data_IF_025979505132
#
_entry.id   IF_025979505132
#
_cell.length_a   1.000
_cell.length_b   1.000
_cell.length_c   1.000
_cell.angle_alpha   90.00
_cell.angle_beta   90.00
_cell.angle_gamma   90.00
#
_symmetry.space_group_name_H-M   'P 1'
#
loop_
_entity.id
_entity.type
_entity.pdbx_description
1 polymer ?
#
# COMPACT_ATOMS: atom_id res chain seq x y z
N UNK A 1 -3.56 0.07 -5.17
CA UNK A 1 -2.13 0.45 -5.18
C UNK A 1 -0.93 -0.55 -4.89
N UNK A 2 -1.14 -0.94 -3.40
CA UNK A 2 0.25 -1.64 -3.44
C UNK A 2 0.28 -3.16 -4.09
N UNK A 3 -0.56 -3.78 -4.67
CA UNK A 3 -0.20 -4.66 -5.32
C UNK A 3 0.57 -4.19 -7.09
N UNK A 4 0.19 -2.87 -7.22
CA UNK A 4 1.03 -2.52 -8.66
C UNK A 4 2.38 -1.96 -8.17
N UNK A 5 2.72 -1.65 -6.80
CA UNK A 5 3.73 -1.70 -6.99
C UNK A 5 5.09 -2.75 -6.78
N UNK A 6 3.94 -3.79 -5.89
CA UNK A 6 4.96 -5.19 -5.97
C UNK A 6 4.63 -5.85 -7.06
N UNK A 7 3.59 -5.74 -8.41
CA UNK A 7 4.49 -6.17 -9.68
C UNK A 7 5.57 -5.44 -10.34
N UNK A 8 5.26 -4.29 -10.37
CA UNK A 8 6.81 -3.59 -10.75
C UNK A 8 7.60 -3.63 -10.14
N UNK A 9 8.17 -4.31 -9.13
CA UNK A 9 9.04 -4.90 -8.52
C UNK A 9 9.72 -6.34 -8.46
N UNK A 10 8.72 -7.19 -8.73
CA UNK A 10 8.71 -8.63 -9.74
C UNK A 10 9.04 -8.32 -10.86
N UNK A 11 8.30 -7.51 -11.40
CA UNK A 11 9.02 -7.32 -13.39
C UNK A 11 9.97 -6.69 -13.39
N UNK A 12 11.72 -6.20 -12.31
CA UNK A 12 12.49 -5.51 -11.91
C UNK A 12 12.29 -4.10 -12.65
N UNK A 13 11.69 -3.41 -12.89
CA UNK A 13 11.46 -1.89 -13.35
C UNK A 13 11.70 -1.01 -12.20
N UNK A 14 12.01 -1.15 -10.46
CA UNK A 14 12.37 -0.33 -9.08
C UNK A 14 13.54 -0.91 -9.75
N UNK A 15 14.54 0.30 -9.51
CA UNK A 15 15.85 0.80 -9.67
C UNK A 15 16.28 0.48 -7.55
N UNK A 16 17.18 -0.13 -7.23
CA UNK A 16 17.59 -0.24 -6.07
C UNK A 16 17.96 1.36 -5.75
N UNK A 17 18.91 2.53 -6.46
CA UNK A 17 18.96 3.51 -5.83
C UNK A 17 18.10 4.67 -5.62
N UNK A 18 16.61 3.89 -5.84
CA UNK A 18 15.60 4.64 -5.58
C UNK A 18 14.17 3.86 -5.21
N UNK A 19 14.06 3.80 -4.02
CA UNK A 19 12.81 2.53 -3.81
C UNK A 19 11.52 2.83 -3.70
N UNK A 20 11.31 4.52 -3.67
CA UNK A 20 10.17 4.78 -3.50
C UNK A 20 9.22 5.54 -5.19
N UNK A 21 10.45 4.66 -6.38
CA UNK A 21 10.04 5.24 -7.60
C UNK A 21 10.31 4.74 -8.55
N UNK A 22 9.41 3.85 -9.44
CA UNK A 22 9.88 3.37 -10.86
C UNK A 22 9.28 4.16 -11.91
N UNK A 23 10.10 3.93 -13.23
CA UNK A 23 10.01 4.34 -14.04
C UNK A 23 8.40 4.67 -14.41
N UNK A 24 7.48 6.22 -14.71
CA UNK A 24 6.70 6.26 -15.07
C UNK A 24 5.25 5.70 -14.69
N UNK A 25 5.78 5.32 -12.88
CA UNK A 25 5.10 5.44 -11.74
C UNK A 25 3.76 6.48 -11.73
N UNK A 26 3.86 7.46 -12.10
CA UNK A 26 2.46 8.65 -12.06
C UNK A 26 1.25 7.95 -13.47
N UNK A 27 2.30 7.62 -14.48
CA UNK A 27 1.23 6.72 -15.43
C UNK A 27 0.39 5.86 -15.40
N UNK A 28 1.24 4.89 -14.38
CA UNK A 28 0.67 3.70 -14.11
C UNK A 28 -0.54 3.93 -13.04
N UNK A 29 -0.07 4.65 -11.84
CA UNK A 29 -1.08 4.98 -11.02
C UNK A 29 -2.47 5.63 -11.64
N UNK A 30 -2.47 6.51 -12.63
CA UNK A 30 -3.22 7.14 -13.42
C UNK A 30 -4.20 6.13 -14.69
N UNK A 31 -3.47 5.44 -14.57
CA UNK A 31 -4.07 4.34 -15.91
C UNK A 31 -5.10 3.29 -14.43
N UNK A 32 -4.74 3.05 -13.68
CA UNK A 32 -5.45 2.66 -12.20
C UNK A 32 -6.78 3.41 -12.12
N UNK A 33 -6.31 4.33 -11.79
CA UNK A 33 -7.30 5.43 -11.48
C UNK A 33 -8.72 5.65 -12.68
N UNK A 34 -7.90 5.90 -14.08
CA UNK A 34 -9.29 5.87 -14.87
C UNK A 34 -9.61 4.34 -15.20
N UNK A 35 -9.39 3.36 -15.23
CA UNK A 35 -9.93 2.08 -15.17
C UNK A 35 -10.88 1.95 -14.17
N UNK A 36 -10.44 2.41 -12.96
CA UNK A 36 -11.65 2.30 -11.73
C UNK A 36 -12.66 3.34 -12.06
N UNK A 37 -12.62 4.26 -12.81
CA UNK A 37 -13.63 5.78 -12.82
C UNK A 37 -14.34 4.56 -13.67
N UNK A 38 -13.78 4.50 -15.03
CA UNK A 38 -14.68 3.92 -15.88
C UNK A 38 -15.40 2.49 -16.14
N UNK A 39 -14.72 1.75 -14.89
CA UNK A 39 -15.43 1.20 -14.35
C UNK A 39 -16.63 1.15 -13.57
N UNK A 40 -16.33 2.12 -12.47
CA UNK A 40 -17.85 2.72 -12.09
C UNK A 40 -18.12 3.05 -12.26
N UNK A 41 -18.45 3.75 -13.67
CA UNK A 41 -19.16 4.60 -14.49
C UNK A 41 -19.93 3.10 -15.70
N UNK A 42 -19.24 1.96 -15.30
CA UNK A 42 -19.72 0.79 -16.48
C UNK A 42 -20.93 0.05 -15.36
N UNK A 43 -20.88 0.90 -14.07
CA UNK A 43 -21.23 -0.03 -13.15
C UNK A 43 -20.57 -1.66 -12.73
N UNK A 44 -19.48 -1.89 -12.88
CA UNK A 44 -18.58 -2.66 -12.16
C UNK A 44 -17.92 -2.36 -11.01
N UNK A 45 -17.70 -2.98 -10.01
CA UNK A 45 -16.53 -3.24 -8.98
C UNK A 45 -15.12 -2.28 -9.25
N UNK A 46 -14.48 -1.70 -8.45
CA UNK A 46 -13.11 -1.07 -8.78
C UNK A 46 -12.37 -2.06 -9.27
N UNK A 47 -11.72 -1.88 -10.45
CA UNK A 47 -10.22 -2.28 -11.17
C UNK A 47 -9.25 -2.40 -10.73
N UNK A 48 -8.47 -2.92 -9.93
CA UNK A 48 -7.37 -3.12 -9.60
C UNK A 48 -6.48 -4.39 -10.06
N UNK A 49 -4.98 -4.04 -10.43
CA UNK A 49 -4.05 -4.79 -10.22
C UNK A 49 -4.23 -5.96 -8.66
N UNK A 50 -4.90 -7.49 -9.38
CA UNK A 50 -4.97 -8.79 -8.44
C UNK A 50 -3.43 -9.74 -8.53
N UNK A 51 -3.16 -10.13 -7.30
CA UNK A 51 -2.15 -10.71 -7.15
C UNK A 51 -2.21 -12.07 -8.09
N UNK A 52 -3.21 -12.86 -8.27
CA UNK A 52 -2.96 -13.92 -9.38
C UNK A 52 -2.46 -13.11 -11.12
N UNK A 53 -2.56 -12.16 -11.12
CA UNK A 53 -2.36 -11.83 -12.79
C UNK A 53 -0.85 -11.40 -12.87
N UNK A 54 -0.18 -11.55 -11.42
CA UNK A 54 1.11 -11.63 -11.45
C UNK A 54 2.06 -12.68 -11.89
N UNK A 55 1.30 -14.23 -12.16
CA UNK A 55 1.59 -14.98 -12.68
C UNK A 55 2.00 -14.79 -14.35
N UNK A 56 1.31 -13.93 -14.58
CA UNK A 56 1.58 -13.49 -16.57
C UNK A 56 3.11 -12.32 -16.59
N UNK A 57 3.26 -11.58 -15.33
CA UNK A 57 4.46 -11.16 -15.39
C UNK A 57 6.12 -12.05 -14.74
N UNK A 58 5.29 -13.70 -14.02
CA UNK A 58 6.72 -14.63 -14.27
C UNK A 58 6.81 -15.09 -15.48
N UNK A 59 6.15 -15.49 -15.96
CA UNK A 59 5.92 -15.73 -17.07
C UNK A 59 6.64 -14.81 -18.68
N UNK A 60 6.74 -13.60 -18.54
CA UNK A 60 7.47 -12.61 -19.07
C UNK A 60 6.71 -12.26 -19.54
N UNK A 61 5.49 -11.57 -19.59
CA UNK A 61 4.25 -10.46 -19.75
C UNK A 61 5.13 -9.11 -19.40
N UNK A 62 5.78 -8.54 -20.27
CA UNK A 62 6.74 -7.17 -19.60
C UNK A 62 5.57 -5.84 -20.59
N UNK A 63 4.83 -6.41 -21.47
CA UNK A 63 4.30 -5.66 -22.53
C UNK A 63 3.01 -5.20 -22.02
N UNK A 64 2.12 -4.28 -22.28
CA UNK A 64 0.98 -3.53 -22.72
C UNK A 64 0.06 -4.88 -23.66
N UNK A 65 0.57 -5.75 -24.70
CA UNK A 65 0.15 -6.38 -25.57
C UNK A 65 -0.62 -7.60 -24.76
N UNK A 66 -0.27 -8.29 -23.98
CA UNK A 66 -0.63 -9.10 -22.60
C UNK A 66 -1.69 -8.66 -22.35
N UNK A 67 -1.61 -7.03 -21.33
CA UNK A 67 -3.37 -7.03 -20.81
C UNK A 67 -4.35 -6.94 -21.81
N UNK A 68 -3.96 -6.04 -23.44
CA UNK A 68 -4.75 -6.46 -24.28
C UNK A 68 -5.27 -7.64 -24.73
N UNK A 69 -4.70 -8.06 -24.88
CA UNK A 69 -5.14 -9.71 -25.30
C UNK A 69 -5.83 -10.30 -23.85
N UNK A 70 -5.77 -9.97 -22.62
CA UNK A 70 -6.85 -10.68 -21.75
C UNK A 70 -7.76 -9.72 -21.47
N UNK A 71 -7.43 -8.28 -21.96
CA UNK A 71 -9.23 -7.75 -21.94
C UNK A 71 -9.69 -8.36 -23.30
N UNK A 72 -9.58 -8.61 -24.32
CA UNK A 72 -9.82 -9.05 -25.35
C UNK A 72 -10.39 -10.04 -25.18
N UNK A 73 -9.57 -11.51 -24.45
CA UNK A 73 -10.01 -12.44 -24.03
C UNK A 73 -11.77 -12.63 -23.14
N UNK A 74 -11.77 -11.54 -22.29
CA UNK A 74 -12.55 -11.62 -21.35
C UNK A 74 -13.49 -10.68 -22.25
N UNK A 75 -13.44 -9.73 -23.00
CA UNK A 75 -14.79 -9.82 -23.73
C UNK A 75 -15.31 -10.47 -24.49
N UNK A 76 -14.45 -11.38 -25.24
CA UNK A 76 -14.96 -12.88 -25.76
C UNK A 76 -15.81 -13.67 -24.69
N UNK A 77 -15.34 -13.41 -23.42
CA UNK A 77 -15.65 -13.98 -22.25
C UNK A 77 -17.25 -13.57 -21.67
N UNK A 78 -17.52 -12.84 -22.27
CA UNK A 78 -19.31 -12.14 -22.25
C UNK A 78 -20.33 -12.68 -22.42
N UNK A 79 -19.85 -13.21 -24.18
CA UNK A 79 -21.13 -14.26 -24.82
C UNK A 79 -20.73 -15.31 -24.73
N UNK A 80 -19.71 -16.01 -23.66
CA UNK A 80 -19.73 -17.77 -22.94
C UNK A 80 -20.06 -17.53 -21.70
N UNK A 81 -20.38 -16.18 -21.04
CA UNK A 81 -21.12 -16.06 -19.69
C UNK A 81 -22.61 -17.24 -19.51
N UNK A 82 -23.29 -17.43 -20.72
CA UNK A 82 -24.72 -18.08 -20.48
C UNK A 82 -23.83 -19.91 -20.58
N UNK A 83 -22.85 -20.07 -21.02
CA UNK A 83 -22.53 -21.57 -20.89
C UNK A 83 -21.87 -21.88 -19.94
N UNK A 84 -21.21 -20.33 -19.28
CA UNK A 84 -20.77 -21.15 -17.57
C UNK A 84 -21.54 -20.84 -16.45
N UNK A 85 -22.29 -19.95 -16.80
CA UNK A 85 -23.68 -19.96 -15.93
C UNK A 85 -24.03 -21.75 -14.98
N UNK A 86 -23.98 -22.61 -16.27
CA UNK A 86 -23.93 -24.17 -15.66
C UNK A 86 -22.98 -24.82 -14.88
N UNK A 87 -21.99 -23.87 -14.27
CA UNK A 87 -20.56 -24.70 -13.64
C UNK A 87 -21.39 -24.49 -12.13
N UNK A 88 -21.08 -25.37 -11.39
CA UNK A 88 -21.51 -25.74 -10.06
C UNK A 88 -20.93 -24.74 -9.03
N UNK A 89 -21.06 -23.77 -8.50
CA UNK A 89 -20.64 -22.84 -7.44
C UNK A 89 -19.64 -23.16 -6.76
N UNK A 90 -19.20 -24.53 -6.01
CA UNK A 90 -18.25 -25.34 -5.38
C UNK A 90 -17.10 -25.59 -6.27
N UNK A 91 -16.92 -25.43 -7.88
CA UNK A 91 -15.63 -25.32 -8.47
C UNK A 91 -14.90 -24.32 -8.41
N UNK A 92 -15.07 -22.84 -7.89
CA UNK A 92 -14.24 -21.60 -7.60
C UNK A 92 -14.09 -21.81 -6.60
N UNK A 93 -14.42 -22.51 -5.42
CA UNK A 93 -13.82 -22.84 -3.97
C UNK A 93 -12.35 -23.05 -3.82
N UNK A 94 -11.46 -24.06 -5.06
CA UNK A 94 -10.20 -24.19 -5.02
C UNK A 94 -9.12 -23.34 -5.01
N UNK A 95 -9.73 -22.31 -6.07
CA UNK A 95 -9.00 -21.26 -6.59
C UNK A 95 -9.11 -20.38 -5.98
N UNK A 96 -9.63 -19.75 -4.96
CA UNK A 96 -9.69 -18.86 -4.04
C UNK A 96 -8.96 -19.14 -2.75
N UNK A 97 -8.95 -20.39 -2.59
CA UNK A 97 -7.70 -20.76 -1.37
C UNK A 97 -6.25 -20.69 -2.00
N UNK A 98 -6.30 -21.32 -3.13
CA UNK A 98 -5.01 -20.91 -4.37
C UNK A 98 -4.43 -19.65 -3.64
N UNK A 99 -5.82 -18.65 -4.01
CA UNK A 99 -5.04 -17.22 -4.29
C UNK A 99 -5.35 -16.37 -2.70
N UNK A 100 -6.07 -16.89 -1.60
CA UNK A 100 -5.05 -16.99 -0.45
C UNK A 100 -3.59 -17.03 0.06
N UNK A 101 -3.44 -18.07 -0.58
CA UNK A 101 -2.23 -18.51 -0.16
C UNK A 101 -1.01 -17.75 -0.49
N UNK A 102 -1.15 -17.77 -2.26
CA UNK A 102 -0.39 -16.58 -2.78
C UNK A 102 -0.33 -14.88 -2.02
N UNK A 103 -1.49 -14.50 -1.52
CA UNK A 103 -1.33 -13.40 -0.85
C UNK A 103 -0.42 -13.42 0.55
N UNK A 104 -0.50 -14.23 1.46
CA UNK A 104 0.65 -14.29 2.57
C UNK A 104 1.39 -14.48 2.11
N UNK A 105 2.36 -14.50 1.25
CA UNK A 105 3.76 -14.53 0.89
C UNK A 105 4.74 -13.21 1.00
N UNK A 106 3.77 -12.14 0.90
CA UNK A 106 3.79 -10.92 0.93
C UNK A 106 4.68 -10.60 2.71
N UNK A 107 4.21 -11.43 3.64
CA UNK A 107 4.22 -11.41 4.95
C UNK A 107 5.85 -11.67 5.20
N UNK A 108 6.10 -12.27 4.40
CA UNK A 108 7.71 -12.50 4.36
C UNK A 108 8.65 -11.32 4.02
N UNK A 109 7.87 -10.04 3.27
CA UNK A 109 9.19 -8.89 2.74
C UNK A 109 9.09 -8.19 4.08
N UNK A 110 8.60 -8.23 5.08
CA UNK A 110 8.22 -7.52 6.42
C UNK A 110 9.24 -7.39 6.89
N UNK A 111 10.10 -6.26 7.48
CA UNK A 111 10.86 -5.88 8.38
C UNK A 111 10.77 -6.49 9.65
N UNK A 112 11.26 -7.86 10.15
CA UNK A 112 10.71 -7.47 11.84
C UNK A 112 11.09 -7.15 12.86
N UNK A 113 12.45 -6.18 12.20
CA UNK A 113 13.63 -5.78 13.37
C UNK A 113 13.09 -4.65 13.52
N UNK A 114 12.28 -3.73 12.76
CA UNK A 114 12.08 -2.56 13.21
C UNK A 114 10.54 -2.37 13.76
N UNK A 115 10.53 -2.35 14.67
CA UNK A 115 9.56 -1.69 15.60
C UNK A 115 8.36 -0.55 14.45
N UNK A 116 8.88 -0.45 14.20
CA UNK A 116 8.07 0.51 13.40
C UNK A 116 7.38 0.73 12.24
N UNK A 117 7.92 -0.56 11.67
CA UNK A 117 7.07 -1.56 10.11
C UNK A 117 6.08 -2.39 10.78
N UNK A 118 6.79 -3.39 12.13
CA UNK A 118 6.46 -5.02 12.64
C UNK A 118 5.10 -4.25 13.23
N UNK A 119 4.87 -3.34 14.00
CA UNK A 119 3.95 -2.76 14.43
C UNK A 119 2.92 -2.84 13.96
N UNK A 120 2.99 -2.08 12.84
CA UNK A 120 1.37 -1.31 12.59
C UNK A 120 0.92 -2.11 11.04
N UNK A 121 2.08 -3.48 10.52
CA UNK A 121 1.75 -4.75 9.85
C UNK A 121 1.22 -5.63 10.33
N UNK A 122 1.53 -5.98 11.84
CA UNK A 122 1.04 -7.01 12.63
C UNK A 122 -0.99 -6.67 12.89
N UNK A 123 -0.59 -5.49 13.39
CA UNK A 123 -2.04 -4.83 13.61
C UNK A 123 -2.77 -4.84 11.79
N UNK A 124 -2.20 -4.21 11.06
CA UNK A 124 -2.97 -4.49 10.00
C UNK A 124 -4.14 -5.89 9.75
N UNK A 125 -3.15 -6.77 9.58
CA UNK A 125 -3.36 -8.37 9.56
C UNK A 125 -4.23 -8.64 10.80
N UNK A 126 -4.20 -8.44 11.85
CA UNK A 126 -5.51 -8.82 13.10
C UNK A 126 -6.60 -8.04 12.74
N UNK A 127 -6.64 -6.78 12.68
CA UNK A 127 -7.75 -5.64 12.05
C UNK A 127 -8.48 -6.30 10.85
N UNK A 128 -7.54 -7.22 9.47
CA UNK A 128 -8.39 -7.39 8.59
C UNK A 128 -9.16 -8.40 8.91
N UNK A 129 -8.52 -9.69 9.22
CA UNK A 129 -9.27 -10.59 9.81
C UNK A 129 -10.47 -10.58 10.47
N UNK A 130 -9.97 -10.02 11.86
CA UNK A 130 -11.46 -9.64 12.75
C UNK A 130 -12.21 -8.80 12.05
N UNK A 131 -11.95 -8.00 10.92
CA UNK A 131 -13.29 -7.37 10.35
C UNK A 131 -13.64 -7.60 9.02
N UNK A 132 -13.13 -8.67 8.56
CA UNK A 132 -13.46 -8.75 7.19
C UNK A 132 -13.02 -7.67 6.34
N UNK A 133 -13.02 -6.68 6.43
CA UNK A 133 -12.89 -5.38 5.68
C UNK A 133 -11.36 -4.66 5.00
N UNK A 134 -10.91 -4.63 4.19
CA UNK A 134 -9.58 -4.57 3.68
C UNK A 134 -9.50 -3.00 4.29
N UNK A 135 -10.44 -2.44 3.94
CA UNK A 135 -10.36 -0.67 4.37
C UNK A 135 -10.13 -0.26 5.67
N UNK A 136 -10.84 -1.10 6.30
CA UNK A 136 -10.55 -1.04 8.10
C UNK A 136 -9.05 -1.36 8.53
N UNK A 137 -8.38 -2.49 8.16
CA UNK A 137 -6.92 -3.37 8.49
C UNK A 137 -5.91 -2.03 7.96
N UNK A 138 -6.16 -1.48 6.83
CA UNK A 138 -5.26 -0.71 6.35
C UNK A 138 -5.43 1.07 6.95
N UNK A 139 -6.97 1.24 7.33
CA UNK A 139 -6.82 2.56 8.26
C UNK A 139 -6.07 2.00 9.31
N UNK A 140 -6.38 0.95 10.42
CA UNK A 140 -5.60 0.88 11.27
C UNK A 140 -4.37 0.79 10.90
N UNK A 141 -3.72 0.11 10.93
CA UNK A 141 -2.35 0.40 10.11
C UNK A 141 -1.52 1.55 10.15
N UNK A 142 -2.12 2.39 9.63
CA UNK A 142 -2.09 4.38 9.05
C UNK A 142 -2.13 5.13 10.53
N UNK A 143 -3.41 4.42 11.22
CA UNK A 143 -3.22 5.52 12.56
C UNK A 143 -1.83 4.77 13.57
N UNK A 144 -1.83 3.47 13.56
CA UNK A 144 -0.93 3.11 14.30
C UNK A 144 0.58 3.84 13.95
N UNK A 145 1.10 4.15 12.83
CA UNK A 145 2.53 4.19 11.90
C UNK A 145 2.42 6.42 12.38
N UNK A 146 0.74 6.67 11.91
CA UNK A 146 0.79 8.03 12.48
C UNK A 146 0.83 8.40 13.98
N UNK A 147 0.33 7.74 14.72
CA UNK A 147 0.26 7.61 16.07
C UNK A 147 1.76 7.58 17.17
N UNK A 148 2.95 6.69 16.49
CA UNK A 148 4.16 6.50 16.78
C UNK A 148 4.69 7.77 16.31
N UNK A 149 4.79 8.10 15.18
CA UNK A 149 5.23 9.10 14.28
C UNK A 149 4.61 11.04 14.80
N UNK A 150 3.70 10.91 15.30
CA UNK A 150 3.03 11.91 16.06
C UNK A 150 3.32 11.63 17.40
N UNK A 151 3.58 10.74 18.18
CA UNK A 151 4.58 10.92 19.54
C UNK A 151 5.78 11.49 19.44
N UNK A 152 6.67 11.06 18.13
CA UNK A 152 7.63 11.62 18.21
C UNK A 152 8.27 13.03 17.70
N UNK A 153 6.87 13.44 16.89
CA UNK A 153 7.27 14.64 16.89
C UNK A 153 6.82 15.72 17.77
N UNK A 154 5.58 15.27 18.95
CA UNK A 154 5.37 15.76 19.82
C UNK A 154 6.49 15.71 20.77
N UNK A 155 6.83 14.49 21.27
CA UNK A 155 8.52 14.81 22.09
C UNK A 155 9.48 15.51 21.40
N UNK A 156 9.55 15.50 19.89
CA UNK A 156 10.87 16.62 19.56
C UNK A 156 10.16 18.09 19.64
N UNK A 157 8.39 18.31 19.59
CA UNK A 157 8.69 19.71 19.70
C UNK A 157 8.34 20.00 20.83
N UNK A 158 8.02 19.30 21.93
CA UNK A 158 8.05 19.25 23.28
C UNK A 158 9.47 19.58 24.09
N UNK A 159 10.63 18.76 23.05
CA UNK A 159 11.83 18.89 23.52
C UNK A 159 12.14 20.41 23.17
N UNK A 160 12.05 20.91 21.74
CA UNK A 160 11.91 22.48 21.33
C UNK A 160 11.60 22.67 22.31
N UNK A 161 10.09 23.22 22.55
CA UNK A 161 9.53 24.10 23.44
C UNK A 161 9.53 24.07 24.62
N UNK A 162 10.11 23.07 25.09
CA UNK A 162 11.00 22.67 26.53
C UNK A 162 12.66 23.55 27.19
N UNK A 163 13.28 23.58 25.42
CA UNK A 163 14.75 24.24 25.49
C UNK A 163 14.48 25.35 24.89
N UNK A 164 13.12 25.88 24.37
CA UNK A 164 13.37 27.18 24.11
C UNK A 164 12.70 28.31 25.52
N UNK A 165 11.59 27.31 26.03
CA UNK A 165 11.30 27.67 27.44
C UNK A 165 12.18 28.48 28.15
N UNK A 166 13.51 27.10 28.82
CA UNK A 166 14.79 27.40 29.44
C UNK A 166 15.37 28.22 28.81
N UNK A 167 15.67 28.69 27.68
CA UNK A 167 16.41 29.26 26.89
C UNK A 167 16.03 30.94 27.08
N UNK A 168 14.81 30.93 27.40
CA UNK A 168 13.99 31.76 27.37
C UNK A 168 14.03 32.31 28.51
N UNK A 169 14.05 31.64 30.28
CA UNK A 169 14.36 31.92 31.29
C UNK A 169 15.50 31.98 31.49
N UNK A 170 16.74 32.18 30.65
CA UNK A 170 17.63 32.77 31.52
C UNK A 170 18.37 34.13 30.58
N UNK A 171 17.64 34.46 29.15
CA UNK A 171 17.98 35.62 28.79
C UNK A 171 16.88 36.86 29.38
N UNK A 172 16.58 36.35 30.41
CA UNK A 172 15.19 37.34 31.23
C UNK A 172 15.60 37.74 32.23
N UNK A 173 17.44 37.16 32.41
CA UNK A 173 18.44 37.84 34.14
C UNK A 173 18.92 38.95 33.40
N UNK A 174 18.38 40.25 34.27
CA UNK A 174 19.28 40.93 33.45
C UNK A 174 20.58 41.23 33.82
N UNK A 175 21.72 41.35 32.41
CA UNK A 175 22.76 42.12 33.12
C UNK A 175 23.54 42.40 34.08
N UNK A 176 22.95 42.89 35.15
CA UNK A 176 23.77 43.38 36.43
C UNK A 176 25.11 42.89 37.07
N UNK A 177 26.12 43.10 36.11
CA UNK A 177 27.19 43.40 36.54
C UNK A 177 28.22 43.67 35.13
N UNK A 178 28.31 45.39 35.54
CA UNK A 178 29.46 46.00 34.74
C UNK A 178 29.40 46.45 35.76
N UNK A 179 30.88 47.06 36.08
CA UNK A 179 31.50 47.72 36.86
C UNK A 179 31.41 48.81 36.54
N UNK A 180 31.08 50.13 36.56
CA UNK A 180 31.58 51.58 36.25
C UNK A 180 32.17 52.07 37.73
N UNK A 181 33.61 52.31 37.42
CA UNK A 181 34.17 53.40 38.09
C UNK A 181 34.36 53.56 39.45
#
# INVERSE_FOLDING_TARGET
MGFLYAAADLSGLVDPSKPETFPGCFAAFMADAVGTFVGGFLGTSSVTTYGESMAGVYEGGRTGLTALTIAFLNFICIFLTPLLSSIPTLSTGPALVMVGVFMIEGVKDIEWGDYMQAVPSTVCILLQITTYKIEVGVLGALMVCLGSTNTLYLSICWSDAAVARHVNSIRSRPAACEPEA
#
